data_IF_350855409443
#
_entry.id   IF_350855409443
#
_cell.length_a   1.000
_cell.length_b   1.000
_cell.length_c   1.000
_cell.angle_alpha   90.00
_cell.angle_beta   90.00
_cell.angle_gamma   90.00
#
_symmetry.space_group_name_H-M   'P 1'
#
loop_
_entity.id
_entity.type
_entity.pdbx_description
1 polymer ?
#
# COMPACT_ATOMS: atom_id res chain seq x y z
N UNK A 1 13.46 17.55 19.31
CA UNK A 1 12.36 17.34 18.52
C UNK A 1 11.94 15.76 18.75
N UNK A 2 10.70 15.24 18.65
CA UNK A 2 10.02 14.19 19.21
C UNK A 2 9.87 13.32 18.58
N UNK A 3 11.32 12.45 18.31
CA UNK A 3 11.66 11.43 16.85
C UNK A 3 10.71 10.44 16.52
N UNK A 4 9.00 10.44 17.20
CA UNK A 4 7.86 9.49 16.93
C UNK A 4 8.26 8.39 15.77
N UNK A 5 8.57 9.03 14.50
CA UNK A 5 8.09 8.43 13.05
C UNK A 5 9.83 7.24 13.17
N UNK A 6 10.37 7.57 13.96
CA UNK A 6 12.39 6.89 13.88
C UNK A 6 13.26 7.71 14.11
N UNK A 7 14.46 6.93 13.54
CA UNK A 7 15.65 7.86 13.15
C UNK A 7 16.75 7.56 12.42
N UNK A 8 17.66 7.93 11.95
CA UNK A 8 18.24 8.03 10.86
C UNK A 8 19.55 6.80 11.71
N UNK A 9 19.93 5.97 10.57
CA UNK A 9 21.13 4.84 10.95
C UNK A 9 21.96 4.91 10.20
N UNK A 10 23.75 5.35 10.65
CA UNK A 10 24.74 5.00 9.80
C UNK A 10 24.86 3.37 9.62
N UNK A 11 25.57 3.49 8.12
CA UNK A 11 25.51 1.86 7.71
C UNK A 11 26.54 1.99 6.73
N UNK A 12 27.53 1.01 6.91
CA UNK A 12 29.09 0.88 6.27
C UNK A 12 29.77 1.98 7.07
N UNK A 13 31.13 2.14 6.23
CA UNK A 13 31.88 3.22 6.83
C UNK A 13 32.75 3.72 5.41
N UNK A 14 33.45 4.73 5.61
CA UNK A 14 34.41 5.24 4.26
C UNK A 14 33.27 5.50 3.31
N UNK A 15 33.95 5.49 1.96
CA UNK A 15 33.19 5.83 0.90
C UNK A 15 32.10 5.35 0.64
N UNK A 16 31.86 4.29 1.03
CA UNK A 16 30.19 3.56 1.19
C UNK A 16 29.48 3.82 2.13
N UNK A 17 29.53 4.77 3.23
CA UNK A 17 28.86 5.01 4.05
C UNK A 17 27.62 5.77 3.64
N UNK A 18 26.29 5.48 3.98
CA UNK A 18 25.08 5.39 4.05
C UNK A 18 24.25 5.75 5.32
N UNK A 19 23.45 6.86 5.36
CA UNK A 19 22.02 6.92 6.58
C UNK A 19 20.89 6.53 6.30
N UNK A 20 20.19 5.46 6.19
CA UNK A 20 18.72 4.97 6.16
C UNK A 20 18.26 5.22 7.58
N UNK A 21 16.96 5.69 7.42
CA UNK A 21 15.81 5.99 8.09
C UNK A 21 14.98 4.32 8.81
N UNK A 22 15.49 4.34 9.73
CA UNK A 22 14.42 3.34 10.30
C UNK A 22 13.65 3.61 11.31
N UNK A 23 12.25 3.12 10.94
CA UNK A 23 10.99 3.91 11.36
C UNK A 23 10.66 3.11 13.23
N UNK A 24 10.25 3.70 14.38
CA UNK A 24 9.82 3.32 15.01
C UNK A 24 8.60 2.32 15.44
N UNK A 25 8.39 1.48 15.72
CA UNK A 25 7.05 0.58 16.13
C UNK A 25 6.20 1.37 16.29
N UNK A 26 4.70 0.71 15.89
CA UNK A 26 3.53 1.22 16.05
C UNK A 26 3.41 0.70 16.92
N UNK A 27 2.04 0.94 18.36
CA UNK A 27 1.42 2.27 18.09
C UNK A 27 2.70 3.46 18.14
N UNK A 28 2.68 4.92 17.70
CA UNK A 28 3.23 6.47 18.21
C UNK A 28 3.64 6.39 19.15
N UNK A 29 4.95 6.59 19.88
CA UNK A 29 5.30 6.64 21.05
C UNK A 29 5.93 7.96 21.11
N UNK A 30 5.42 9.14 21.46
CA UNK A 30 3.93 9.74 22.07
C UNK A 30 2.75 9.18 20.99
N UNK A 31 1.95 9.29 21.74
CA UNK A 31 0.55 8.48 20.98
C UNK A 31 -0.16 10.02 19.99
N UNK A 32 -0.91 9.93 19.14
CA UNK A 32 -1.28 10.86 18.31
C UNK A 32 -2.15 11.87 18.77
N UNK A 33 -2.00 13.09 18.90
CA UNK A 33 -2.89 13.86 19.52
C UNK A 33 -3.86 14.24 17.64
N UNK A 34 -5.30 13.86 18.11
CA UNK A 34 -5.96 14.41 17.04
C UNK A 34 -6.42 16.07 17.25
N UNK A 35 -6.03 16.52 16.54
CA UNK A 35 -7.46 17.91 16.33
C UNK A 35 -8.48 18.23 16.98
N UNK A 36 -9.15 18.91 16.66
CA UNK A 36 -10.72 18.75 16.30
C UNK A 36 -11.25 18.73 15.11
N UNK A 37 -10.71 19.88 14.08
CA UNK A 37 -10.21 19.46 12.49
C UNK A 37 -10.19 17.58 12.08
N UNK A 38 -9.26 16.96 12.54
CA UNK A 38 -8.99 15.58 12.44
C UNK A 38 -10.43 14.90 13.20
N UNK A 39 -10.49 14.97 13.84
CA UNK A 39 -11.97 14.49 14.76
C UNK A 39 -13.30 14.60 13.71
N UNK A 40 -13.65 15.89 13.12
CA UNK A 40 -14.62 16.57 12.42
C UNK A 40 -14.45 15.72 11.05
N UNK A 41 -13.07 15.31 10.64
CA UNK A 41 -13.30 15.04 9.21
C UNK A 41 -13.34 13.12 9.50
N UNK A 42 -12.49 13.08 10.79
CA UNK A 42 -12.93 11.47 10.52
C UNK A 42 -14.47 11.08 10.96
N UNK A 43 -15.37 11.56 11.87
CA UNK A 43 -16.29 11.50 11.76
C UNK A 43 -17.46 11.70 10.44
N UNK A 44 -17.04 12.35 9.49
CA UNK A 44 -17.31 12.81 8.39
C UNK A 44 -16.98 11.17 7.56
N UNK A 45 -15.84 10.59 7.46
CA UNK A 45 -15.43 9.73 6.52
C UNK A 45 -15.94 8.71 7.16
N UNK A 46 -16.05 8.23 8.52
CA UNK A 46 -16.97 6.93 9.17
C UNK A 46 -18.44 6.82 8.77
N UNK A 47 -19.27 8.42 8.70
CA UNK A 47 -20.41 8.22 8.23
C UNK A 47 -20.40 8.12 6.99
N UNK A 48 -19.56 8.55 5.83
CA UNK A 48 -20.22 8.10 4.78
C UNK A 48 -19.26 6.98 4.45
N UNK A 49 -18.62 6.09 4.60
CA UNK A 49 -18.06 4.87 5.11
C UNK A 49 -19.38 3.71 5.14
N UNK A 50 -20.48 3.96 6.39
CA UNK A 50 -21.72 3.55 6.47
C UNK A 50 -22.40 3.86 5.20
N UNK A 51 -22.47 4.44 4.91
CA UNK A 51 -23.57 5.22 4.19
C UNK A 51 -23.09 4.39 2.60
N UNK A 52 -21.75 4.15 2.27
CA UNK A 52 -21.39 3.33 1.21
C UNK A 52 -21.73 1.60 1.52
N UNK A 53 -21.39 1.57 2.26
CA UNK A 53 -21.52 0.14 2.87
C UNK A 53 -23.45 -0.47 2.69
N UNK A 54 -24.31 0.60 3.26
CA UNK A 54 -25.42 0.35 3.10
C UNK A 54 -26.32 1.00 1.89
N UNK A 55 -25.02 1.48 0.92
CA UNK A 55 -25.59 1.82 -0.94
C UNK A 55 -25.36 0.21 -1.57
N UNK A 56 -24.15 -0.43 -1.17
CA UNK A 56 -23.22 -1.93 -1.93
C UNK A 56 -24.68 -3.02 -0.83
N UNK A 57 -24.63 -2.81 -0.44
CA UNK A 57 -26.27 -4.12 0.27
C UNK A 57 -27.14 -3.88 -0.70
N UNK A 58 -27.29 -3.00 -1.11
CA UNK A 58 -28.84 -2.62 -1.67
C UNK A 58 -28.65 -2.94 -3.53
N UNK A 59 -27.10 -2.42 -4.15
CA UNK A 59 -27.28 -2.89 -5.70
C UNK A 59 -27.76 -3.65 -5.92
N UNK A 60 -28.37 -4.24 -7.00
CA UNK A 60 -29.11 -5.81 -7.80
C UNK A 60 -27.80 -5.85 -8.05
N UNK A 61 -26.86 -6.13 -8.51
CA UNK A 61 -25.67 -6.50 -9.63
C UNK A 61 -24.55 -5.86 -8.68
N UNK A 62 -23.86 -6.22 -7.52
CA UNK A 62 -22.71 -5.56 -6.78
C UNK A 62 -21.35 -6.27 -7.00
N UNK A 63 -21.64 -7.28 -8.00
CA UNK A 63 -20.32 -8.13 -8.42
C UNK A 63 -19.63 -7.01 -9.34
N UNK A 64 -20.51 -6.47 -10.40
CA UNK A 64 -20.30 -5.55 -11.61
C UNK A 64 -19.81 -4.27 -11.23
N UNK A 65 -20.59 -4.32 -9.57
CA UNK A 65 -20.10 -2.59 -9.20
C UNK A 65 -18.67 -2.68 -8.76
N UNK A 66 -18.68 -4.09 -7.92
CA UNK A 66 -17.05 -4.22 -7.41
C UNK A 66 -16.12 -4.18 -8.22
N UNK A 67 -16.40 -4.98 -9.15
CA UNK A 67 -15.39 -5.60 -10.45
C UNK A 67 -15.16 -3.51 -10.92
N UNK A 68 -15.71 -3.06 -11.28
CA UNK A 68 -15.83 -1.57 -11.70
C UNK A 68 -14.65 -0.45 -10.98
N UNK A 69 -14.93 -0.30 -9.69
CA UNK A 69 -14.52 0.07 -8.65
C UNK A 69 -12.78 -0.49 -8.66
N UNK A 70 -12.67 -1.81 -8.65
CA UNK A 70 -11.28 -2.46 -8.81
C UNK A 70 -10.60 -1.99 -9.50
N UNK A 71 -11.23 -1.95 -10.80
CA UNK A 71 -10.37 -1.77 -12.18
C UNK A 71 -10.30 -0.29 -12.03
N UNK A 72 -10.70 0.80 -11.82
CA UNK A 72 -10.78 2.37 -11.45
C UNK A 72 -9.73 2.44 -10.70
N UNK A 73 -9.39 1.70 -9.61
CA UNK A 73 -8.86 1.46 -8.40
C UNK A 73 -7.47 1.37 -9.26
N UNK A 74 -7.37 -0.25 -9.68
CA UNK A 74 -6.07 -0.73 -10.43
C UNK A 74 -5.32 0.06 -11.28
N UNK A 75 -6.35 1.64 -11.98
CA UNK A 75 -5.62 2.06 -13.23
C UNK A 75 -4.89 3.30 -12.34
N UNK A 76 -5.85 3.79 -11.52
CA UNK A 76 -5.30 5.13 -10.70
C UNK A 76 -4.45 4.93 -9.64
N UNK A 77 -3.89 3.59 -8.98
CA UNK A 77 -2.96 3.05 -8.58
C UNK A 77 -1.94 3.04 -9.70
N UNK A 78 -1.86 2.17 -10.44
CA UNK A 78 -0.68 2.14 -11.53
C UNK A 78 -0.20 3.62 -12.17
N UNK A 79 -1.35 4.03 -12.44
CA UNK A 79 -0.71 5.74 -13.15
C UNK A 79 -0.08 6.61 -12.27
N UNK A 80 -0.47 6.15 -10.66
CA UNK A 80 0.67 7.04 -9.69
C UNK A 80 2.41 6.67 -10.36
N UNK A 81 2.13 5.16 -10.82
CA UNK A 81 3.56 4.52 -10.83
C UNK A 81 4.03 4.76 -12.27
N UNK A 82 3.04 5.66 -12.85
CA UNK A 82 3.72 6.08 -14.21
C UNK A 82 3.37 5.12 -15.08
N UNK A 83 2.23 4.24 -15.11
CA UNK A 83 2.01 3.56 -16.23
C UNK A 83 0.83 4.37 -16.94
N UNK A 84 0.72 4.37 -18.24
CA UNK A 84 -0.49 5.30 -19.71
C UNK A 84 -1.55 4.67 -19.88
N UNK A 85 -1.42 3.29 -18.97
CA UNK A 85 -2.95 2.73 -19.46
C UNK A 85 -4.14 3.56 -19.46
N UNK A 86 -5.53 3.79 -20.04
CA UNK A 86 -6.59 4.97 -19.82
C UNK A 86 -7.67 3.65 -19.54
N UNK A 87 -8.85 4.27 -19.14
CA UNK A 87 -10.32 3.74 -18.87
C UNK A 87 -10.78 3.02 -19.68
N UNK A 88 -10.55 3.03 -21.14
CA UNK A 88 -11.08 2.77 -21.96
C UNK A 88 -10.69 1.34 -22.47
N UNK A 89 -9.18 1.26 -22.32
CA UNK A 89 -8.38 0.14 -22.53
C UNK A 89 -8.49 -0.68 -21.16
N UNK A 90 -9.06 -0.74 -20.03
CA UNK A 90 -9.32 -1.44 -18.97
C UNK A 90 -10.65 -1.86 -18.88
N UNK A 91 -11.80 -1.34 -19.99
CA UNK A 91 -13.01 -1.74 -19.91
C UNK A 91 -13.05 -2.54 -21.39
N UNK A 92 -11.71 -2.97 -22.16
CA UNK A 92 -11.50 -3.46 -23.59
C UNK A 92 -12.24 -5.02 -22.83
N UNK A 93 -13.44 -5.55 -23.63
CA UNK A 93 -13.91 -7.35 -23.42
C UNK A 93 -12.34 -8.15 -23.49
N UNK A 94 -11.12 -7.98 -24.15
CA UNK A 94 -10.21 -8.37 -24.44
C UNK A 94 -8.74 -8.11 -23.46
N UNK A 95 -9.64 -7.17 -22.48
CA UNK A 95 -8.10 -7.02 -21.62
C UNK A 95 -7.38 -8.05 -21.12
N UNK A 96 -7.64 -9.47 -20.62
CA UNK A 96 -6.82 -10.46 -20.40
C UNK A 96 -6.06 -10.92 -21.30
N UNK A 97 -5.96 -10.55 -22.42
CA UNK A 97 -5.34 -10.92 -23.71
C UNK A 97 -4.25 -9.84 -24.09
N UNK A 98 -4.56 -8.33 -24.15
CA UNK A 98 -3.74 -7.64 -24.01
C UNK A 98 -2.18 -7.58 -23.92
N UNK A 99 -1.18 -7.66 -24.81
CA UNK A 99 0.33 -7.88 -24.38
C UNK A 99 0.61 -6.34 -24.24
N UNK A 100 -0.17 -5.64 -24.08
CA UNK A 100 0.75 -4.07 -23.70
C UNK A 100 1.27 -4.08 -22.10
N UNK A 101 2.09 -3.35 -21.45
CA UNK A 101 3.12 -3.76 -20.36
C UNK A 101 1.81 -2.77 -19.79
N UNK A 102 1.61 -2.00 -19.88
CA UNK A 102 1.16 -0.77 -19.29
C UNK A 102 -0.27 -1.39 -19.14
N UNK A 103 -1.47 -2.12 -19.51
CA UNK A 103 -2.31 -2.57 -19.44
C UNK A 103 -2.18 -3.70 -19.05
N UNK A 104 -1.31 -4.90 -18.70
CA UNK A 104 -0.70 -6.02 -18.05
C UNK A 104 -0.23 -5.21 -16.33
N UNK A 105 0.59 -4.53 -16.48
CA UNK A 105 0.38 -3.58 -14.84
C UNK A 105 -0.92 -3.49 -13.86
N UNK A 106 -1.99 -2.88 -14.82
CA UNK A 106 -3.05 -2.51 -14.15
C UNK A 106 -4.26 -4.70 -14.04
N UNK A 107 -3.74 -5.28 -14.97
CA UNK A 107 -4.92 -6.64 -14.87
C UNK A 107 -4.05 -6.96 -13.66
N UNK A 108 -2.88 -7.26 -13.53
CA UNK A 108 -1.80 -7.69 -12.46
C UNK A 108 -2.89 -6.91 -11.01
N UNK A 109 -2.97 -6.24 -10.69
CA UNK A 109 -3.07 -5.13 -9.37
C UNK A 109 -4.52 -5.55 -9.82
N UNK A 110 -5.34 -5.90 -10.81
CA UNK A 110 -6.61 -6.36 -9.90
C UNK A 110 -6.54 -7.89 -9.69
N UNK A 111 -6.02 -8.67 -10.50
CA UNK A 111 -6.09 -9.78 -10.10
C UNK A 111 -5.26 -10.48 -8.69
N UNK A 112 -4.34 -9.09 -8.08
CA UNK A 112 -3.75 -9.37 -7.06
C UNK A 112 -4.76 -8.59 -5.92
N UNK A 113 -5.32 -7.85 -5.97
CA UNK A 113 -6.68 -7.56 -5.85
C UNK A 113 -7.76 -8.72 -4.73
N UNK A 114 -7.86 -9.37 -6.21
CA UNK A 114 -9.10 -9.90 -6.01
C UNK A 114 -8.53 -11.58 -5.30
N UNK A 115 -7.04 -11.97 -5.84
CA UNK A 115 -6.37 -13.21 -4.68
C UNK A 115 -5.94 -12.35 -3.17
N UNK A 116 -5.92 -11.18 -2.87
CA UNK A 116 -5.72 -11.37 -1.89
C UNK A 116 -7.34 -11.25 -0.62
N UNK A 117 -8.10 -10.38 -1.40
CA UNK A 117 -9.52 -10.60 -0.68
C UNK A 117 -9.91 -11.98 -0.76
N UNK A 118 -9.82 -13.03 -1.93
CA UNK A 118 -9.73 -13.72 -1.37
C UNK A 118 -9.20 -14.89 -0.42
N UNK A 119 -7.91 -14.71 -0.14
CA UNK A 119 -6.91 -15.18 0.74
C UNK A 119 -7.22 -14.58 2.17
N UNK A 120 -7.64 -13.50 2.70
CA UNK A 120 -8.03 -12.76 3.75
C UNK A 120 -8.85 -13.49 4.07
N UNK A 121 -9.67 -14.17 3.53
CA UNK A 121 -10.77 -15.27 4.31
C UNK A 121 -10.33 -16.42 4.80
N UNK A 122 -8.86 -16.90 5.00
CA UNK A 122 -8.69 -17.84 5.38
C UNK A 122 -7.18 -17.42 5.92
N UNK A 123 -6.47 -16.37 5.75
CA UNK A 123 -5.12 -15.85 6.54
C UNK A 123 -5.25 -14.41 6.73
N UNK A 124 -4.80 -13.86 7.88
CA UNK A 124 -5.46 -13.08 8.57
C UNK A 124 -4.18 -11.97 7.79
N UNK A 125 -4.24 -10.86 7.90
CA UNK A 125 -3.58 -9.68 7.80
C UNK A 125 -2.50 -9.65 7.93
N UNK A 126 -0.95 -10.85 7.21
CA UNK A 126 0.06 -10.49 7.65
C UNK A 126 0.97 -10.74 6.32
N UNK A 127 2.28 -10.84 6.31
CA UNK A 127 3.41 -10.81 6.04
C UNK A 127 3.88 -11.63 5.11
N UNK A 128 2.78 -12.71 5.13
CA UNK A 128 2.89 -14.10 3.92
C UNK A 128 1.67 -13.46 2.99
N UNK A 129 0.52 -13.19 3.87
CA UNK A 129 -0.09 -12.23 2.26
C UNK A 129 -0.19 -11.30 1.84
N UNK A 130 1.17 -10.56 2.43
CA UNK A 130 1.46 -9.47 1.56
C UNK A 130 2.83 -9.92 0.45
N UNK A 131 3.24 -10.81 0.79
CA UNK A 131 4.24 -11.49 -0.27
C UNK A 131 3.47 -12.12 -1.19
N UNK A 132 2.79 -12.87 -1.12
CA UNK A 132 1.68 -13.84 -1.90
C UNK A 132 1.19 -12.91 -3.11
N UNK A 133 0.34 -11.59 -2.56
CA UNK A 133 -0.09 -10.76 -3.03
C UNK A 133 0.88 -9.92 -3.93
N UNK A 134 2.01 -9.63 -3.57
CA UNK A 134 2.94 -9.14 -4.24
C UNK A 134 3.56 -10.08 -5.39
N UNK A 135 3.71 -10.98 -5.54
CA UNK A 135 4.16 -12.04 -6.23
C UNK A 135 2.98 -12.45 -7.29
N UNK A 136 1.25 -12.22 -7.37
CA UNK A 136 0.72 -11.92 -8.03
C UNK A 136 0.64 -10.54 -8.80
N UNK A 137 0.79 -9.56 -7.92
CA UNK A 137 1.14 -7.94 -8.80
C UNK A 137 2.14 -8.16 -9.40
N UNK A 138 2.98 -8.75 -9.55
CA UNK A 138 4.49 -8.39 -10.30
C UNK A 138 4.60 -9.64 -11.12
N UNK A 139 3.66 -10.49 -11.38
CA UNK A 139 3.79 -11.58 -12.35
C UNK A 139 3.82 -11.29 -14.25
N UNK A 140 5.14 -11.77 -14.31
CA UNK A 140 4.93 -11.37 -16.06
C UNK A 140 5.22 -9.90 -16.13
N UNK A 141 5.37 -8.94 -15.62
CA UNK A 141 5.22 -7.10 -15.69
C UNK A 141 6.80 -6.94 -15.43
N UNK A 142 7.34 -5.60 -15.88
CA UNK A 142 8.17 -4.76 -15.58
C UNK A 142 8.32 -5.14 -13.72
N UNK A 143 9.79 -5.54 -13.43
CA UNK A 143 10.02 -6.12 -11.92
C UNK A 143 10.00 -7.30 -11.71
N UNK A 144 9.82 -7.88 -12.82
CA UNK A 144 9.63 -9.94 -12.87
C UNK A 144 11.11 -9.98 -12.11
N UNK A 145 11.83 -9.33 -12.59
CA UNK A 145 13.54 -9.91 -12.20
C UNK A 145 13.97 -9.44 -10.93
N UNK A 146 12.91 -8.98 -10.22
CA UNK A 146 13.39 -8.06 -8.85
C UNK A 146 12.39 -8.55 -7.85
N UNK A 147 12.15 -10.85 -8.03
CA UNK A 147 12.12 -11.55 -7.33
C UNK A 147 10.69 -11.01 -6.39
N UNK A 148 9.27 -11.31 -7.55
CA UNK A 148 8.06 -10.88 -6.85
C UNK A 148 7.99 -12.02 -5.96
N UNK A 149 7.19 -11.85 -4.46
CA UNK A 149 6.72 -12.15 -3.61
C UNK A 149 7.61 -12.26 -2.13
N UNK A 150 8.90 -11.71 -2.62
CA UNK A 150 10.43 -11.94 -1.42
C UNK A 150 10.59 -10.48 -1.09
N UNK A 151 10.77 -10.38 0.14
CA UNK A 151 11.21 -9.08 0.90
C UNK A 151 12.56 -8.67 -0.04
N UNK A 152 13.42 -7.63 -0.15
CA UNK A 152 14.57 -7.47 -0.35
C UNK A 152 15.40 -7.87 0.53
N UNK A 153 16.64 -8.80 -0.19
CA UNK A 153 17.36 -8.66 0.83
C UNK A 153 18.67 -7.71 0.19
N UNK A 154 18.78 -6.69 -0.40
CA UNK A 154 19.64 -5.53 -0.64
C UNK A 154 19.21 -4.00 -0.15
N UNK A 155 20.45 -3.37 -0.18
CA UNK A 155 19.48 -1.75 0.23
C UNK A 155 19.18 -1.14 -1.48
N UNK A 156 17.38 -0.26 -1.30
CA UNK A 156 17.28 0.42 -2.49
C UNK A 156 16.76 1.48 -1.51
N UNK A 157 16.78 2.28 -2.28
CA UNK A 157 16.40 3.58 -2.44
C UNK A 157 15.19 4.75 -3.14
N UNK A 158 14.69 5.62 -2.85
CA UNK A 158 13.87 6.15 -3.95
C UNK A 158 14.80 7.94 -3.98
N UNK A 159 14.21 7.90 -5.15
CA UNK A 159 14.98 9.12 -5.78
C UNK A 159 14.63 9.24 -7.62
N UNK A 160 14.60 9.69 -7.92
CA UNK A 160 14.67 10.51 -9.50
C UNK A 160 15.52 9.29 -10.31
N UNK A 161 15.41 9.74 -11.76
CA UNK A 161 16.35 9.05 -12.68
C UNK A 161 17.48 9.13 -12.35
N UNK A 162 18.92 8.50 -12.20
CA UNK A 162 20.36 7.96 -12.22
C UNK A 162 20.57 8.44 -10.43
N UNK A 163 19.30 7.92 -9.56
CA UNK A 163 19.78 8.60 -8.18
C UNK A 163 20.62 7.14 -7.74
N UNK A 164 21.48 7.17 -6.68
CA UNK A 164 22.16 6.74 -5.91
C UNK A 164 22.00 6.59 -4.54
N UNK A 165 22.84 5.62 -3.59
CA UNK A 165 22.89 6.09 -2.13
C UNK A 165 23.34 7.35 -2.08
N UNK A 166 24.03 7.96 -2.32
CA UNK A 166 24.91 8.98 -1.91
C UNK A 166 23.68 10.40 -2.03
N UNK A 167 22.85 10.44 -3.39
CA UNK A 167 21.86 11.29 -3.56
C UNK A 167 20.60 11.21 -3.38
N UNK A 168 20.22 10.03 -3.39
CA UNK A 168 18.63 9.37 -2.68
C UNK A 168 17.94 10.23 -1.99
N UNK A 169 16.47 10.06 -2.54
CA UNK A 169 15.62 11.45 -1.97
C UNK A 169 15.41 10.72 -0.17
N UNK A 170 14.90 9.19 -0.48
CA UNK A 170 14.94 8.71 0.55
C UNK A 170 15.66 7.24 0.40
N UNK A 171 16.30 7.32 1.78
CA UNK A 171 17.04 5.35 1.78
C UNK A 171 15.82 4.87 2.74
N UNK A 172 15.65 3.81 2.40
CA UNK A 172 14.89 2.93 3.59
C UNK A 172 15.51 1.93 4.65
N UNK A 173 14.81 1.43 5.61
CA UNK A 173 16.11 1.04 6.52
C UNK A 173 16.75 -0.37 5.72
N UNK A 174 17.95 -0.61 6.57
CA UNK A 174 18.71 -1.78 5.90
C UNK A 174 18.01 -2.99 5.52
N UNK A 175 18.45 -4.38 5.08
CA UNK A 175 17.45 -4.80 4.75
C UNK A 175 17.14 -6.13 6.52
N UNK A 176 18.47 -6.13 7.00
CA UNK A 176 18.07 -6.47 8.77
C UNK A 176 16.89 -5.82 9.84
N UNK A 177 17.11 -3.90 9.27
CA UNK A 177 15.99 -3.43 10.27
C UNK A 177 14.85 -3.37 9.25
N UNK A 178 14.68 -3.60 7.95
CA UNK A 178 13.04 -3.79 7.11
C UNK A 178 12.09 -4.91 7.51
N UNK A 179 13.38 -6.25 7.82
CA UNK A 179 12.26 -7.81 8.61
C UNK A 179 12.00 -7.13 10.19
N UNK A 180 13.11 -6.87 10.53
CA UNK A 180 12.51 -6.30 11.66
C UNK A 180 11.16 -5.50 11.72
N UNK A 181 11.55 -4.07 11.29
CA UNK A 181 10.49 -3.09 11.11
C UNK A 181 8.98 -3.91 10.74
N UNK A 182 8.98 -5.07 9.81
CA UNK A 182 7.81 -5.74 9.16
C UNK A 182 6.83 -6.59 9.77
N UNK A 183 8.03 -7.73 11.06
CA UNK A 183 7.50 -7.81 11.99
C UNK A 183 6.82 -7.41 12.42
N UNK A 184 7.43 -6.45 13.21
CA UNK A 184 6.49 -5.05 13.94
C UNK A 184 5.36 -4.69 13.80
N UNK A 185 5.22 -4.48 12.17
CA UNK A 185 4.15 -3.91 11.40
C UNK A 185 2.63 -5.20 11.06
N UNK A 186 3.83 -5.99 11.28
CA UNK A 186 2.68 -7.43 11.27
C UNK A 186 1.75 -7.65 12.45
N UNK A 187 2.61 -6.81 13.79
CA UNK A 187 2.30 -7.66 15.29
C UNK A 187 1.07 -6.22 15.56
N UNK A 188 1.98 -5.25 15.00
CA UNK A 188 0.40 -4.20 15.10
C UNK A 188 -0.73 -4.03 14.25
N UNK A 189 -0.94 -4.73 13.15
CA UNK A 189 -2.08 -5.08 12.09
C UNK A 189 -2.61 -6.15 12.94
N UNK A 190 -2.23 -6.97 13.55
CA UNK A 190 -2.80 -8.09 14.37
C UNK A 190 -3.31 -7.86 15.73
N UNK A 191 -2.53 -6.71 16.58
CA UNK A 191 -3.38 -6.21 17.62
C UNK A 191 -4.21 -5.28 17.71
N UNK A 192 -5.49 -5.45 18.67
CA UNK A 192 -6.26 -4.05 19.06
C UNK A 192 -5.54 -2.99 19.79
N UNK A 193 -6.32 -1.59 19.04
CA UNK A 193 -5.48 -0.92 19.16
C UNK A 193 -7.10 0.41 19.55
N UNK A 194 -6.76 1.07 19.97
CA UNK A 194 -7.97 1.82 20.85
C UNK A 194 -8.50 2.95 19.90
N UNK A 195 -7.35 2.98 18.35
CA UNK A 195 -7.44 4.24 17.43
C UNK A 195 -8.73 4.38 16.69
N UNK A 196 -9.06 4.91 15.73
CA UNK A 196 -10.01 4.76 14.82
C UNK A 196 -9.35 3.70 13.39
N UNK A 197 -9.86 2.70 12.99
CA UNK A 197 -9.27 2.32 12.02
C UNK A 197 -8.98 2.72 10.79
N UNK A 198 -9.58 3.98 10.20
CA UNK A 198 -8.82 4.75 9.32
C UNK A 198 -7.67 5.39 9.43
N UNK A 199 -7.52 6.00 11.10
CA UNK A 199 -6.03 5.82 11.65
C UNK A 199 -4.94 4.56 11.53
N UNK A 200 -5.85 4.31 12.14
CA UNK A 200 -5.18 2.58 11.94
C UNK A 200 -4.47 2.30 10.59
N UNK A 201 -5.24 2.61 9.63
CA UNK A 201 -4.79 2.19 8.03
C UNK A 201 -4.05 3.25 7.58
N UNK A 202 -4.18 4.28 8.10
CA UNK A 202 -3.41 5.46 7.66
C UNK A 202 -1.67 5.45 8.12
N UNK A 203 -1.52 4.87 9.32
CA UNK A 203 -0.42 4.65 10.19
C UNK A 203 0.29 3.47 9.21
N UNK A 204 -0.41 2.04 8.94
CA UNK A 204 -0.05 1.13 8.27
C UNK A 204 0.50 1.35 7.07
N UNK A 205 -0.10 2.29 6.32
CA UNK A 205 0.34 2.35 5.17
C UNK A 205 1.29 3.26 5.05
N UNK A 206 1.29 4.55 5.86
CA UNK A 206 3.06 5.00 6.04
C UNK A 206 4.00 4.45 6.64
N UNK A 207 3.72 3.45 7.51
CA UNK A 207 5.04 2.66 7.93
C UNK A 207 5.35 2.02 6.90
N UNK A 208 4.44 1.01 6.24
CA UNK A 208 4.86 -0.08 4.78
C UNK A 208 5.55 1.02 4.13
N UNK A 209 5.17 1.80 3.72
CA UNK A 209 5.63 2.99 1.97
C UNK A 209 7.51 3.39 2.79
N UNK A 210 7.19 3.48 4.39
CA UNK A 210 8.43 3.99 5.31
C UNK A 210 9.83 3.13 5.03
N UNK A 211 9.30 1.39 5.30
CA UNK A 211 10.06 0.23 5.10
C UNK A 211 10.51 0.26 4.04
N UNK A 212 9.50 0.14 2.89
CA UNK A 212 9.42 -0.38 1.24
C UNK A 212 10.47 -1.64 1.58
N UNK A 213 9.26 -2.79 1.78
CA UNK A 213 10.10 -3.92 1.94
C UNK A 213 10.54 -4.55 0.68
N UNK A 214 10.21 -4.20 -0.38
CA UNK A 214 10.12 -4.81 -1.89
C UNK A 214 11.11 -4.07 -2.77
N UNK A 215 11.75 -4.63 -4.47
CA UNK A 215 12.47 -4.12 -4.66
C UNK A 215 11.56 -3.13 -6.17
N UNK A 216 10.30 -3.37 -5.68
CA UNK A 216 9.14 -2.84 -6.51
C UNK A 216 8.48 -3.42 -6.36
N UNK A 217 6.78 -2.31 -6.70
CA UNK A 217 5.83 -2.76 -6.32
C UNK A 217 4.98 -2.15 -4.89
N UNK A 218 5.91 -1.42 -4.22
CA UNK A 218 5.67 -1.12 -2.88
C UNK A 218 4.39 -0.55 -2.67
N UNK A 219 4.29 0.66 -3.38
CA UNK A 219 3.27 1.86 -3.50
C UNK A 219 1.74 1.21 -3.80
N UNK A 220 1.93 0.26 -4.72
CA UNK A 220 0.41 -0.28 -5.32
C UNK A 220 0.09 -1.44 -3.92
N UNK A 221 1.16 -1.90 -3.59
CA UNK A 221 1.01 -3.17 -2.39
C UNK A 221 0.28 -2.23 -1.10
N UNK A 222 0.97 -1.16 -0.80
CA UNK A 222 0.22 -0.32 0.21
C UNK A 222 -0.42 0.32 0.20
N UNK A 223 -1.15 0.80 -0.91
CA UNK A 223 -2.45 1.19 -1.44
C UNK A 223 -3.60 0.28 -0.66
N UNK A 224 -3.29 -0.88 -1.60
CA UNK A 224 -3.82 -2.31 -1.17
C UNK A 224 -3.83 -2.29 0.07
N UNK A 225 -3.12 -1.94 0.86
CA UNK A 225 -3.12 -2.72 2.04
C UNK A 225 -4.29 -1.81 3.01
N UNK A 226 -4.52 -0.61 2.80
CA UNK A 226 -5.39 0.08 3.10
C UNK A 226 -6.90 -0.32 3.21
N UNK A 227 -6.96 -1.12 1.81
CA UNK A 227 -8.46 -1.24 1.41
C UNK A 227 -8.52 -3.27 2.47
N UNK A 228 -7.32 -3.70 2.18
CA UNK A 228 -7.60 -5.16 2.47
C UNK A 228 -7.92 -5.02 4.64
N UNK A 229 -6.87 -3.53 4.82
CA UNK A 229 -6.96 -3.75 6.53
C UNK A 229 -8.41 -3.40 6.84
N UNK A 230 -8.82 -2.23 6.53
CA UNK A 230 -10.69 -1.99 6.55
C UNK A 230 -11.69 -3.34 6.23
N UNK A 231 -11.28 -4.17 5.25
CA UNK A 231 -11.68 -5.14 5.01
C UNK A 231 -11.81 -6.52 6.32
N UNK A 232 -10.57 -6.71 6.74
CA UNK A 232 -10.03 -7.40 7.92
C UNK A 232 -10.64 -6.94 9.10
N UNK A 233 -10.85 -5.86 9.33
CA UNK A 233 -11.64 -4.98 10.36
C UNK A 233 -12.97 -5.08 10.53
N UNK A 234 -13.17 -5.59 9.25
CA UNK A 234 -15.08 -5.36 9.11
C UNK A 234 -16.20 -4.25 8.69
N UNK A 235 -14.91 -2.96 8.42
CA UNK A 235 -15.30 -1.71 8.50
C UNK A 235 -15.94 -1.80 6.92
N UNK A 236 -15.31 -2.58 5.78
CA UNK A 236 -15.18 -2.58 4.65
C UNK A 236 -16.13 -4.06 4.54
N UNK A 237 -17.34 -4.71 3.92
CA UNK A 237 -17.71 -5.48 3.00
C UNK A 237 -17.50 -5.78 1.52
N UNK A 238 -17.14 -4.78 0.81
CA UNK A 238 -16.71 -5.03 -0.27
C UNK A 238 -15.60 -3.90 -0.33
N UNK A 239 -14.65 -3.88 -1.52
CA UNK A 239 -13.58 -3.70 -2.14
C UNK A 239 -13.82 -2.19 -2.75
N UNK A 240 -15.23 -1.06 -2.32
CA UNK A 240 -15.35 -0.37 -2.97
C UNK A 240 -14.63 0.91 -2.70
N UNK A 241 -13.45 0.77 -2.08
CA UNK A 241 -12.87 2.18 -1.28
C UNK A 241 -11.52 2.35 -3.14
N UNK A 242 -11.98 3.68 -3.41
CA UNK A 242 -10.96 4.47 -4.19
C UNK A 242 -10.45 5.69 -3.75
N UNK A 243 -8.69 4.83 -2.94
CA UNK A 243 -8.13 6.02 -2.82
C UNK A 243 -7.14 6.49 -3.65
N UNK A 244 -6.68 6.13 -4.78
CA UNK A 244 -5.45 6.14 -5.55
C UNK A 244 -6.11 7.51 -6.42
N UNK A 245 -7.40 7.89 -6.09
CA UNK A 245 -7.87 9.07 -7.57
C UNK A 245 -7.82 10.16 -6.25
N UNK A 246 -7.62 10.18 -5.35
CA UNK A 246 -7.22 11.10 -4.18
C UNK A 246 -5.77 11.48 -3.73
N UNK A 247 -5.22 10.55 -3.99
CA UNK A 247 -3.54 10.38 -3.83
C UNK A 247 -2.62 10.84 -4.90
N UNK A 248 -3.48 10.42 -6.01
CA UNK A 248 -3.07 11.46 -7.49
C UNK A 248 -3.02 12.49 -7.35
N UNK A 249 -4.36 13.31 -7.16
CA UNK A 249 -5.02 14.25 -6.99
C UNK A 249 -4.12 15.43 -6.00
N UNK A 250 -4.10 14.73 -5.10
CA UNK A 250 -3.32 15.52 -3.87
C UNK A 250 -1.47 14.77 -3.48
N UNK A 251 -0.59 14.95 -4.48
CA UNK A 251 0.45 14.41 -3.95
C UNK A 251 0.84 14.41 -2.68
N UNK A 252 0.69 14.27 -1.43
CA UNK A 252 1.20 13.80 -0.02
C UNK A 252 2.53 14.07 -0.45
N UNK A 253 3.35 15.24 -0.05
CA UNK A 253 5.10 15.14 0.05
C UNK A 253 5.37 13.83 0.81
N UNK A 254 4.37 12.54 1.12
CA UNK A 254 4.68 11.26 1.68
C UNK A 254 5.72 10.52 0.60
N UNK A 255 6.90 11.03 0.65
CA UNK A 255 7.90 10.34 -0.22
C UNK A 255 8.25 11.09 -1.64
#
# INVERSE_FOLDING_TARGET
>A
MNNRAGYYKQNLSGEMAYKSFVPNPLPPVPPIELSEDIVGLLVKANSQLAVLESIAARIPNVELFISMYVRKEALMSSQIEGTQATLEDILDPMLDTNTNRNIADVVNYIKATEFAITRLQTLPLCNRLIKETHAVLMKGVRGQEKNPGEFRYSQNWIGGQGSTLKNARYIPPSPDDMQNAMSDLEKYINTDDDLDALIQAALIHYQFETIHPFLDGNGRVGRLLITLFLMDKGILTTPALYISYFLKKKPCGIL
#
